data_IF_552249172066
#
_entry.id   IF_552249172066
#
_cell.length_a   1.000
_cell.length_b   1.000
_cell.length_c   1.000
_cell.angle_alpha   90.00
_cell.angle_beta   90.00
_cell.angle_gamma   90.00
#
_symmetry.space_group_name_H-M   'P 1'
#
loop_
_entity.id
_entity.type
_entity.pdbx_description
1 polymer ?
#
# COMPACT_ATOMS: atom_id res chain seq x y z
N UNK A 1 24.44 0.43 27.62
CA UNK A 1 25.48 -0.09 27.15
C UNK A 1 25.25 -0.71 26.16
N UNK A 2 24.90 -2.26 26.25
CA UNK A 2 24.48 -3.30 25.39
C UNK A 2 24.24 -2.78 24.38
N UNK A 3 23.26 -2.29 24.35
CA UNK A 3 21.95 -1.60 22.95
C UNK A 3 22.41 -0.62 22.12
N UNK A 4 24.00 0.14 22.61
CA UNK A 4 24.57 0.95 21.80
C UNK A 4 25.36 0.38 21.52
N UNK A 5 26.38 -0.26 21.88
CA UNK A 5 26.88 -1.58 20.79
C UNK A 5 26.46 -2.32 19.38
N UNK A 6 24.72 -2.77 19.39
CA UNK A 6 24.25 -3.08 19.30
C UNK A 6 23.81 -2.43 17.74
N UNK A 7 23.24 -0.99 18.48
CA UNK A 7 23.13 -0.02 17.21
C UNK A 7 24.23 0.69 16.54
N UNK A 8 25.63 0.54 16.76
CA UNK A 8 27.30 1.18 16.12
C UNK A 8 26.91 -0.42 15.13
N UNK A 9 26.99 -1.79 15.69
CA UNK A 9 27.21 -2.77 14.99
C UNK A 9 26.20 -3.16 13.77
N UNK A 10 24.78 -2.68 13.73
CA UNK A 10 23.74 -2.09 12.97
C UNK A 10 24.01 -1.11 11.83
N UNK A 11 24.91 0.12 12.25
CA UNK A 11 24.98 0.41 11.56
C UNK A 11 26.40 0.51 10.60
N UNK A 12 27.50 -0.10 11.08
CA UNK A 12 28.84 -0.74 10.46
C UNK A 12 28.11 -1.42 9.14
N UNK A 13 27.37 -2.38 9.56
CA UNK A 13 26.80 -3.47 8.42
C UNK A 13 25.76 -2.92 8.16
N UNK A 14 25.27 -1.95 7.91
CA UNK A 14 23.72 -1.41 7.11
C UNK A 14 22.65 -2.32 7.35
N UNK A 15 22.61 -2.58 8.71
CA UNK A 15 21.07 -3.64 8.81
C UNK A 15 20.43 -2.92 10.26
N UNK A 16 19.02 -3.11 9.35
CA UNK A 16 18.13 -2.49 10.46
C UNK A 16 17.85 -3.34 11.88
N UNK A 17 17.19 -3.16 12.53
CA UNK A 17 16.70 -3.86 13.64
C UNK A 17 15.76 -5.28 13.19
N UNK A 18 15.17 -4.62 12.38
CA UNK A 18 14.34 -5.89 11.68
C UNK A 18 14.75 -7.07 11.12
N UNK A 19 16.39 -7.14 10.61
CA UNK A 19 17.43 -7.84 10.05
C UNK A 19 17.96 -8.39 11.13
N UNK A 20 18.29 -7.87 12.22
CA UNK A 20 18.86 -8.64 13.54
C UNK A 20 18.10 -9.48 14.29
N UNK A 21 16.84 -8.92 14.34
CA UNK A 21 15.99 -9.88 14.77
C UNK A 21 15.27 -11.08 13.96
N UNK A 22 15.08 -11.32 12.93
CA UNK A 22 14.93 -12.27 11.39
C UNK A 22 16.51 -13.05 11.90
N UNK A 23 17.70 -12.38 12.10
CA UNK A 23 18.75 -13.57 12.64
C UNK A 23 18.68 -14.28 13.66
N UNK A 24 18.01 -13.55 14.91
CA UNK A 24 18.03 -13.82 16.10
C UNK A 24 17.20 -14.66 16.40
N UNK A 25 15.96 -15.16 15.61
CA UNK A 25 14.75 -15.75 14.81
C UNK A 25 15.08 -17.48 14.79
N UNK A 26 16.40 -16.84 13.61
CA UNK A 26 16.85 -18.13 13.51
C UNK A 26 18.02 -19.16 13.66
N UNK A 27 18.65 -18.21 14.40
CA UNK A 27 19.64 -18.75 15.80
C UNK A 27 18.88 -19.33 16.76
N UNK A 28 17.41 -19.25 17.81
CA UNK A 28 16.77 -19.57 18.37
C UNK A 28 15.65 -18.63 18.14
N UNK A 29 14.57 -20.06 18.09
CA UNK A 29 13.19 -20.14 17.62
C UNK A 29 12.38 -19.76 18.62
N UNK A 30 12.84 -19.69 19.59
CA UNK A 30 11.79 -19.30 20.84
C UNK A 30 11.61 -18.05 21.41
N UNK A 31 12.93 -17.11 21.00
CA UNK A 31 12.83 -15.34 20.65
C UNK A 31 11.72 -14.83 19.27
N UNK A 32 11.03 -16.43 18.46
CA UNK A 32 10.36 -16.12 17.67
C UNK A 32 9.15 -15.14 18.83
N UNK A 33 9.07 -13.28 18.67
CA UNK A 33 7.67 -13.02 19.09
C UNK A 33 6.50 -13.71 18.15
N UNK A 34 5.59 -14.52 18.98
CA UNK A 34 4.57 -14.84 18.06
C UNK A 34 4.26 -13.75 17.11
N UNK A 35 3.92 -14.20 15.59
CA UNK A 35 3.72 -13.17 15.06
C UNK A 35 1.91 -13.08 15.57
N UNK A 36 1.81 -12.70 16.46
CA UNK A 36 0.51 -11.80 16.38
C UNK A 36 0.08 -11.29 14.33
N UNK A 37 -0.99 -12.50 13.83
CA UNK A 37 -0.98 -12.12 12.58
C UNK A 37 -1.73 -10.71 13.04
N UNK A 38 -1.06 -9.45 12.31
CA UNK A 38 -1.33 -8.30 12.89
C UNK A 38 -0.65 -7.10 12.53
N UNK A 39 0.48 -7.27 11.50
CA UNK A 39 1.33 -6.14 11.28
C UNK A 39 1.55 -6.99 9.61
N UNK A 40 0.69 -7.81 8.68
CA UNK A 40 0.58 -6.92 7.04
C UNK A 40 0.16 -5.35 7.20
N UNK A 41 1.53 -5.03 7.10
CA UNK A 41 0.97 -3.20 6.82
C UNK A 41 -0.21 -2.86 6.61
N UNK A 42 -0.70 -2.16 7.10
CA UNK A 42 -2.26 -2.42 7.05
C UNK A 42 -2.91 -2.53 5.90
N UNK A 43 -3.51 -3.94 5.52
CA UNK A 43 -4.33 -4.29 4.27
C UNK A 43 -5.32 -2.97 4.15
N UNK A 44 -5.27 -2.02 3.83
CA UNK A 44 -6.24 -1.34 4.01
C UNK A 44 -7.43 -1.90 2.92
N UNK A 45 -8.66 -2.50 2.94
CA UNK A 45 -9.30 -3.24 2.36
C UNK A 45 -9.37 -2.80 0.62
N UNK A 46 -8.65 -3.74 0.11
CA UNK A 46 -8.53 -3.38 -1.49
C UNK A 46 -9.90 -2.73 -1.97
N UNK A 47 -9.40 -1.19 -2.50
CA UNK A 47 -10.88 -0.63 -2.97
C UNK A 47 -11.33 -1.30 -3.66
N UNK A 48 -13.01 -1.48 -4.27
CA UNK A 48 -13.29 -2.10 -5.41
C UNK A 48 -13.06 -1.56 -6.43
N UNK A 49 -13.15 -2.24 -7.80
CA UNK A 49 -12.36 -1.74 -8.92
C UNK A 49 -13.81 -1.28 -9.63
N UNK A 50 -13.36 -0.38 -9.45
CA UNK A 50 -14.69 0.81 -10.59
C UNK A 50 -14.12 0.83 -11.92
N UNK A 51 -15.24 0.64 -12.56
CA UNK A 51 -15.42 0.48 -14.22
C UNK A 51 -15.74 1.96 -14.49
N UNK A 52 -15.34 3.09 -15.03
CA UNK A 52 -15.85 4.29 -15.73
C UNK A 52 -15.98 4.01 -17.10
N UNK A 53 -17.40 4.60 -18.01
CA UNK A 53 -17.15 4.84 -19.39
C UNK A 53 -17.32 5.64 -20.37
N UNK A 54 -16.77 6.57 -20.13
CA UNK A 54 -16.94 8.19 -21.08
C UNK A 54 -17.92 7.59 -22.32
N UNK A 55 -19.63 8.40 -22.36
CA UNK A 55 -20.54 7.83 -23.73
C UNK A 55 -19.78 9.17 -25.19
N UNK A 56 -19.06 9.87 -24.53
CA UNK A 56 -18.63 11.28 -25.73
C UNK A 56 -17.35 10.60 -26.20
N UNK A 57 -16.35 10.22 -25.95
CA UNK A 57 -15.35 9.40 -26.42
C UNK A 57 -15.04 7.74 -26.73
N UNK A 58 -16.25 7.05 -26.11
CA UNK A 58 -16.35 5.85 -25.81
C UNK A 58 -15.30 5.27 -24.73
N UNK A 59 -14.18 5.89 -24.22
CA UNK A 59 -12.83 5.11 -23.68
C UNK A 59 -13.36 4.83 -21.90
N UNK A 60 -12.86 3.79 -21.84
CA UNK A 60 -12.99 2.74 -20.47
C UNK A 60 -12.08 2.79 -19.67
N UNK A 61 -12.33 3.26 -18.03
CA UNK A 61 -11.06 3.59 -17.24
C UNK A 61 -11.26 2.75 -16.33
N UNK A 62 -10.49 1.46 -15.55
CA UNK A 62 -10.72 0.63 -14.59
C UNK A 62 -9.55 1.25 -13.48
N UNK A 63 -10.48 1.72 -12.53
CA UNK A 63 -9.79 2.56 -11.38
C UNK A 63 -9.93 1.87 -9.85
N UNK A 64 -9.17 1.56 -9.03
CA UNK A 64 -9.78 1.28 -7.90
C UNK A 64 -9.64 2.68 -6.78
N UNK A 65 -9.50 3.73 -7.25
CA UNK A 65 -9.49 5.04 -6.84
C UNK A 65 -10.04 6.09 -7.26
N UNK A 66 -10.21 7.28 -6.54
CA UNK A 66 -10.75 8.69 -7.66
C UNK A 66 -9.96 9.21 -8.52
N UNK A 67 -8.34 9.15 -7.86
CA UNK A 67 -7.23 9.98 -8.60
C UNK A 67 -7.09 9.19 -9.56
N UNK A 68 -7.31 9.46 -10.54
CA UNK A 68 -6.83 8.98 -11.98
C UNK A 68 -6.88 10.24 -13.14
N UNK A 69 -5.99 10.04 -13.95
CA UNK A 69 -5.45 11.13 -14.38
C UNK A 69 -6.62 11.89 -15.64
N UNK A 70 -7.12 10.44 -16.31
CA UNK A 70 -7.92 10.33 -17.02
C UNK A 70 -9.85 11.14 -16.67
N UNK A 71 -9.87 10.06 -15.22
CA UNK A 71 -11.35 10.95 -14.42
C UNK A 71 -11.29 12.32 -14.12
N UNK A 72 -10.03 12.61 -13.45
CA UNK A 72 -9.70 13.99 -13.55
C UNK A 72 -10.12 14.85 -14.20
N UNK A 73 -9.35 15.03 -15.68
CA UNK A 73 -9.98 15.78 -16.84
C UNK A 73 -11.54 15.55 -17.24
N UNK A 74 -12.26 14.02 -17.91
CA UNK A 74 -13.50 13.71 -17.59
C UNK A 74 -14.44 14.85 -16.59
N UNK A 75 -13.84 14.77 -15.53
CA UNK A 75 -14.50 15.61 -14.21
C UNK A 75 -14.31 17.49 -14.45
N UNK A 76 -13.25 17.59 -15.08
CA UNK A 76 -13.11 19.30 -15.69
C UNK A 76 -13.47 19.08 -16.85
N UNK A 77 -13.79 18.22 -17.79
CA UNK A 77 -14.59 18.70 -19.04
C UNK A 77 -16.51 18.64 -19.03
N UNK A 78 -16.49 17.75 -17.79
CA UNK A 78 -18.10 17.00 -17.88
C UNK A 78 -18.85 17.33 -16.51
N UNK A 79 -17.60 17.84 -15.61
CA UNK A 79 -18.28 17.68 -14.19
C UNK A 79 -18.22 16.48 -13.33
N UNK A 80 -18.10 16.96 -12.21
CA UNK A 80 -18.00 15.84 -11.06
C UNK A 80 -19.30 14.48 -11.09
N UNK A 81 -19.94 15.46 -11.33
CA UNK A 81 -21.40 14.27 -11.11
C UNK A 81 -22.11 13.80 -12.36
N UNK A 82 -21.95 14.09 -13.59
CA UNK A 82 -21.52 13.53 -14.48
C UNK A 82 -20.99 12.31 -14.92
N UNK A 83 -20.22 12.28 -14.23
CA UNK A 83 -18.57 11.50 -14.39
C UNK A 83 -18.76 10.14 -13.46
N UNK A 84 -19.61 10.48 -12.26
CA UNK A 84 -19.92 9.66 -11.60
C UNK A 84 -20.86 8.94 -11.89
N UNK A 85 -21.84 9.39 -12.67
CA UNK A 85 -22.99 8.49 -13.14
C UNK A 85 -22.40 7.76 -14.32
N UNK A 86 -21.81 7.78 -14.75
CA UNK A 86 -20.72 6.89 -16.00
C UNK A 86 -19.85 5.92 -14.96
N UNK A 87 -20.05 5.36 -13.81
CA UNK A 87 -19.55 4.14 -12.91
C UNK A 87 -20.24 3.03 -13.38
N UNK A 88 -19.69 2.18 -13.97
CA UNK A 88 -19.80 0.41 -14.27
C UNK A 88 -19.47 -0.12 -13.25
N UNK A 89 -20.15 -0.73 -12.02
CA UNK A 89 -19.98 -1.44 -11.36
C UNK A 89 -19.98 -2.81 -11.48
#
# INVERSE_FOLDING_TARGET
AFENSIRELMKEYDKTPKHVLQILTAIDPSIAVAKAEGSTGGTRAKRPMKTYKNPNTGEVVKTRGGNHKVLNEWREKHGKEAVQSWQQD
#
